data_IF_792698163518
#
_entry.id   IF_792698163518
#
_cell.length_a   1.000
_cell.length_b   1.000
_cell.length_c   1.000
_cell.angle_alpha   90.00
_cell.angle_beta   90.00
_cell.angle_gamma   90.00
#
_symmetry.space_group_name_H-M   'P 1'
#
loop_
_entity.id
_entity.type
_entity.pdbx_description
1 polymer ?
#
# COMPACT_ATOMS: atom_id res chain seq x y z
N UNK A 1 -16.03 -7.48 3.33
CA UNK A 1 -15.55 -6.07 2.59
C UNK A 1 -14.15 -5.94 2.29
N UNK A 2 -13.86 -5.60 1.12
CA UNK A 2 -12.94 -5.78 0.52
C UNK A 2 -11.33 -4.32 1.08
N UNK A 3 -10.95 -4.97 1.67
CA UNK A 3 -9.56 -4.48 2.46
C UNK A 3 -8.11 -4.15 1.76
N UNK A 4 -7.92 -2.83 0.72
CA UNK A 4 -7.13 -2.35 0.35
C UNK A 4 -6.06 -1.74 1.05
N UNK A 5 -4.99 -1.66 1.49
CA UNK A 5 -3.28 -1.50 1.70
C UNK A 5 -2.45 -0.22 0.79
N UNK A 6 -2.68 0.68 0.70
CA UNK A 6 -1.20 1.50 -0.50
C UNK A 6 -0.06 1.83 0.92
N UNK A 7 0.97 1.90 0.19
CA UNK A 7 2.38 1.57 0.85
C UNK A 7 3.08 2.66 0.00
N UNK A 8 2.91 4.41 0.57
CA UNK A 8 2.91 5.06 -0.08
C UNK A 8 2.20 5.87 -0.56
N UNK A 9 1.83 7.37 -0.04
CA UNK A 9 1.06 8.39 -0.23
C UNK A 9 1.06 9.04 -0.85
N UNK A 10 2.22 9.35 -2.06
CA UNK A 10 2.70 10.16 -2.99
C UNK A 10 1.18 10.63 -3.96
N UNK A 11 1.97 11.17 -5.02
CA UNK A 11 0.98 11.02 -6.39
C UNK A 11 0.60 9.54 -6.40
N UNK A 12 1.15 8.38 -7.06
CA UNK A 12 0.95 7.31 -7.45
C UNK A 12 -0.29 6.72 -6.43
N UNK A 13 -0.02 6.86 -5.45
CA UNK A 13 -0.27 5.93 -4.27
C UNK A 13 -1.64 6.43 -3.69
N UNK A 14 -1.75 8.24 -3.82
CA UNK A 14 -3.09 8.81 -3.57
C UNK A 14 -4.20 8.91 -4.68
N UNK A 15 -3.17 8.85 -6.28
CA UNK A 15 -4.08 8.59 -7.35
C UNK A 15 -5.19 7.11 -7.40
N UNK A 16 -4.48 6.37 -6.75
CA UNK A 16 -4.62 5.05 -6.75
C UNK A 16 -6.27 4.45 -5.43
N UNK A 17 -5.54 5.31 -4.60
CA UNK A 17 -6.60 5.34 -3.07
C UNK A 17 -8.44 5.90 -3.74
N UNK A 18 -7.84 7.19 -4.49
CA UNK A 18 -8.97 7.49 -4.97
C UNK A 18 -9.82 6.89 -6.04
N UNK A 19 -9.11 6.48 -7.01
CA UNK A 19 -9.14 5.51 -8.40
C UNK A 19 -10.36 4.51 -7.15
N UNK A 20 -9.78 3.80 -6.45
CA UNK A 20 -10.52 2.60 -5.53
C UNK A 20 -11.57 3.23 -4.92
N UNK A 21 -11.91 4.79 -4.36
CA UNK A 21 -12.80 4.99 -3.70
C UNK A 21 -14.08 5.31 -4.71
N UNK A 22 -13.22 6.01 -5.67
CA UNK A 22 -14.84 6.12 -6.92
C UNK A 22 -15.02 4.59 -7.43
N UNK A 23 -14.69 3.85 -7.46
CA UNK A 23 -14.98 2.70 -8.08
C UNK A 23 -15.98 1.76 -6.96
N UNK A 24 -15.53 1.81 -5.75
CA UNK A 24 -16.00 1.12 -4.74
C UNK A 24 -16.90 1.45 -4.04
N UNK A 25 -16.61 3.09 -3.56
CA UNK A 25 -17.32 3.58 -2.49
C UNK A 25 -17.10 3.34 -1.42
N UNK A 26 -17.94 3.47 -0.46
CA UNK A 26 -18.16 2.64 1.00
C UNK A 26 -18.12 1.11 1.14
N UNK A 27 -18.05 0.28 0.02
CA UNK A 27 -17.61 -1.12 -0.27
C UNK A 27 -16.50 -1.74 0.49
N UNK A 28 -15.84 -1.04 0.04
CA UNK A 28 -14.24 -1.07 0.48
C UNK A 28 -13.30 -0.48 1.84
N UNK A 29 -12.56 -0.78 2.26
CA UNK A 29 -11.41 0.20 3.32
C UNK A 29 -10.44 0.26 2.48
N UNK A 30 -9.32 1.16 2.34
CA UNK A 30 -8.63 1.47 2.15
C UNK A 30 -7.58 2.04 3.28
N UNK A 31 -6.70 1.53 3.80
CA UNK A 31 -5.58 2.03 4.57
C UNK A 31 -4.56 2.76 3.72
N UNK A 32 -3.95 3.40 4.46
CA UNK A 32 -2.84 4.05 3.93
C UNK A 32 -1.33 4.16 4.97
N UNK A 33 -0.43 3.95 4.27
CA UNK A 33 1.08 4.22 5.42
C UNK A 33 1.68 5.14 4.12
N UNK A 34 2.26 6.11 5.12
CA UNK A 34 3.75 6.94 4.26
C UNK A 34 4.51 7.13 5.24
N UNK A 35 5.63 7.11 4.82
CA UNK A 35 6.72 7.59 5.99
C UNK A 35 6.93 9.02 6.45
N UNK A 36 6.23 9.73 5.53
CA UNK A 36 5.90 11.57 5.80
C UNK A 36 4.44 11.72 6.47
N UNK A 37 4.60 11.82 7.95
CA UNK A 37 3.13 12.28 8.12
C UNK A 37 2.70 13.38 7.87
N UNK A 38 3.47 14.23 6.92
CA UNK A 38 2.31 15.18 6.21
C UNK A 38 1.47 14.99 5.15
N UNK A 39 2.18 14.05 4.35
CA UNK A 39 1.80 13.07 3.29
C UNK A 39 0.46 12.13 3.18
N UNK A 40 0.63 11.64 4.47
CA UNK A 40 -0.38 10.63 5.22
C UNK A 40 -1.56 11.68 5.40
N UNK A 41 -1.53 12.79 6.08
CA UNK A 41 -2.33 14.22 6.31
C UNK A 41 -3.38 15.08 5.35
N UNK A 42 -2.51 15.00 3.87
CA UNK A 42 -2.65 15.05 2.80
C UNK A 42 -3.81 14.10 1.88
N UNK A 43 -3.31 13.15 2.07
CA UNK A 43 -3.96 11.85 1.39
C UNK A 43 -5.16 11.47 1.73
N UNK A 44 -5.01 11.41 3.31
CA UNK A 44 -6.46 11.37 4.35
C UNK A 44 -7.32 12.32 4.25
N UNK A 45 -7.05 13.45 4.07
CA UNK A 45 -8.06 15.04 3.78
C UNK A 45 -8.58 14.96 2.34
N UNK A 46 -7.93 14.33 1.42
CA UNK A 46 -8.32 14.25 -0.11
C UNK A 46 -9.28 13.12 -0.07
N UNK A 47 -9.51 12.65 0.93
CA UNK A 47 -10.24 10.97 0.57
C UNK A 47 -9.72 9.82 0.06
N UNK A 48 -8.50 9.86 -0.33
CA UNK A 48 -7.77 8.77 -1.01
C UNK A 48 -7.57 7.71 -0.08
N UNK A 49 -7.51 7.69 1.01
CA UNK A 49 -7.55 6.55 2.03
C UNK A 49 -8.86 6.92 3.11
N UNK A 50 -9.32 5.72 3.70
CA UNK A 50 -10.16 5.55 4.95
C UNK A 50 -9.91 6.10 6.15
N UNK A 51 -8.47 6.09 6.68
CA UNK A 51 -7.63 6.04 7.66
C UNK A 51 -6.38 5.80 6.89
N UNK A 52 -5.15 6.19 7.66
CA UNK A 52 -3.73 5.69 8.02
C UNK A 52 -3.12 4.99 9.65
N UNK A 53 -2.10 4.47 8.76
CA UNK A 53 -1.53 3.49 10.00
C UNK A 53 -0.12 4.02 10.58
N UNK A 54 0.55 3.88 11.21
CA UNK A 54 2.18 4.21 11.72
C UNK A 54 3.04 3.40 11.36
N UNK A 55 2.90 2.41 11.09
CA UNK A 55 3.57 0.90 11.44
C UNK A 55 2.89 0.14 9.93
N UNK A 56 3.88 -0.22 9.33
CA UNK A 56 3.61 -1.23 8.00
C UNK A 56 3.01 -2.55 8.44
N UNK A 57 2.81 -2.97 9.67
CA UNK A 57 2.48 -4.34 10.30
C UNK A 57 1.08 -4.32 10.53
N UNK A 58 0.58 -3.12 11.04
CA UNK A 58 -0.77 -2.79 11.33
C UNK A 58 -1.41 -2.74 10.05
N UNK A 59 -0.14 -1.74 8.84
CA UNK A 59 -1.16 -1.19 7.76
C UNK A 59 -1.18 -2.69 6.84
N UNK A 60 -0.68 -3.62 6.97
CA UNK A 60 -0.82 -4.89 6.51
C UNK A 60 -1.80 -5.85 6.71
N UNK A 61 -1.95 -6.14 8.13
CA UNK A 61 -1.80 -7.27 8.46
C UNK A 61 -3.82 -7.65 8.32
N UNK A 62 -4.95 -6.84 7.77
CA UNK A 62 -6.16 -7.02 7.49
C UNK A 62 -6.07 -7.49 5.58
N UNK A 63 -5.16 -6.94 5.17
CA UNK A 63 -5.05 -6.65 3.79
C UNK A 63 -5.37 -7.52 2.79
N UNK A 64 -6.30 -7.05 1.46
CA UNK A 64 -6.87 -8.47 0.51
C UNK A 64 -6.07 -7.97 -0.77
N UNK A 65 -5.25 -7.03 -0.91
CA UNK A 65 -4.48 -6.37 -1.80
C UNK A 65 -3.14 -5.41 -1.02
N UNK A 66 -2.22 -5.01 -0.67
CA UNK A 66 -1.20 -4.33 -0.45
C UNK A 66 -0.57 -3.89 -2.09
N UNK A 67 -0.64 -2.62 -2.48
CA UNK A 67 0.06 -1.87 -3.35
C UNK A 67 1.15 -0.85 -3.07
N UNK A 68 2.29 -1.56 -3.22
CA UNK A 68 3.69 -0.97 -2.95
C UNK A 68 3.65 0.22 -3.95
N UNK A 69 3.61 1.69 -3.62
CA UNK A 69 3.70 2.84 -4.42
C UNK A 69 4.90 3.75 -3.86
N UNK A 70 5.94 3.12 -3.69
CA UNK A 70 6.99 3.72 -3.05
C UNK A 70 8.27 3.72 -3.92
N UNK A 71 8.91 4.91 -4.05
CA UNK A 71 10.13 4.66 -4.90
C UNK A 71 10.88 3.41 -5.08
N UNK A 72 11.02 3.26 -6.36
CA UNK A 72 11.83 1.63 -6.78
C UNK A 72 13.03 1.34 -6.11
N UNK A 73 13.41 2.12 -5.50
CA UNK A 73 14.84 1.86 -4.64
C UNK A 73 14.84 1.22 -2.96
N UNK A 74 13.51 1.25 -2.62
CA UNK A 74 12.96 1.00 -1.31
C UNK A 74 11.97 0.02 -1.09
N UNK A 75 11.24 -0.70 -2.68
CA UNK A 75 10.66 -1.82 -2.93
C UNK A 75 10.81 -2.78 -1.93
N UNK A 76 12.65 -3.43 -2.17
CA UNK A 76 12.72 -4.55 -1.55
C UNK A 76 12.67 -4.40 0.11
N UNK A 77 12.79 -3.29 0.78
CA UNK A 77 12.70 -3.16 2.27
C UNK A 77 11.79 -3.06 2.50
N UNK A 78 10.35 -2.23 1.81
CA UNK A 78 8.84 -2.51 1.93
C UNK A 78 8.56 -4.11 1.93
N UNK A 79 8.92 -5.07 0.73
CA UNK A 79 8.69 -6.40 0.55
C UNK A 79 8.66 -7.25 2.27
N UNK A 80 10.26 -6.89 2.62
CA UNK A 80 10.71 -7.50 3.86
C UNK A 80 10.08 -7.24 4.79
N UNK A 81 10.26 -5.84 4.93
CA UNK A 81 9.24 -5.13 6.29
C UNK A 81 8.05 -5.90 6.55
N UNK A 82 7.10 -6.04 5.31
CA UNK A 82 5.77 -6.57 5.33
C UNK A 82 5.60 -8.02 5.75
N UNK A 83 6.58 -8.79 4.54
CA UNK A 83 6.34 -10.19 4.37
C UNK A 83 5.95 -10.61 5.42
N UNK A 84 6.14 -10.97 7.03
CA UNK A 84 5.85 -11.52 8.02
C UNK A 84 4.45 -11.26 8.89
N UNK A 85 4.02 -10.06 8.09
CA UNK A 85 2.76 -9.55 8.88
C UNK A 85 1.32 -9.80 7.75
N UNK A 86 1.60 -10.29 6.80
CA UNK A 86 0.48 -10.40 5.33
C UNK A 86 -0.09 -11.71 5.79
N UNK A 87 -1.58 -11.04 5.69
CA UNK A 87 -2.67 -12.20 5.95
C UNK A 87 -2.31 -13.41 4.93
N UNK A 88 -2.42 -14.27 5.77
CA UNK A 88 -2.64 -15.93 4.37
C UNK A 88 -3.74 -15.53 3.14
N UNK A 89 -3.13 -16.03 2.01
CA UNK A 89 -3.90 -15.23 0.53
C UNK A 89 -4.10 -13.78 -0.20
N UNK A 90 -3.22 -13.09 0.58
CA UNK A 90 -2.91 -11.49 1.03
C UNK A 90 -2.32 -11.21 -0.99
N UNK A 91 -2.94 -10.92 -1.65
CA UNK A 91 -2.17 -10.32 -3.06
C UNK A 91 -1.23 -8.97 -2.35
N UNK A 92 -0.31 -9.14 -3.21
CA UNK A 92 0.89 -8.30 -3.23
C UNK A 92 1.21 -7.59 -4.83
N UNK A 93 1.35 -6.47 -4.59
CA UNK A 93 1.76 -5.78 -5.98
C UNK A 93 2.79 -4.37 -5.81
N UNK A 94 3.48 -4.19 -6.93
CA UNK A 94 3.93 -2.47 -6.82
C UNK A 94 3.96 -2.14 -8.06
N UNK A 95 4.24 -0.83 -8.07
CA UNK A 95 4.10 0.54 -8.97
C UNK A 95 5.70 1.22 -9.81
N UNK A 96 6.70 -0.01 -9.26
CA UNK A 96 7.86 0.46 -9.59
C UNK A 96 8.29 -0.22 -11.33
N UNK A 97 8.93 0.44 -12.18
CA UNK A 97 9.46 0.40 -13.07
C UNK A 97 10.50 -0.89 -13.50
N UNK A 98 11.16 -1.23 -12.49
CA UNK A 98 12.43 -2.19 -12.44
C UNK A 98 11.33 -3.91 -12.17
N UNK A 99 10.77 -3.90 -13.03
CA UNK A 99 10.01 -5.54 -12.76
C UNK A 99 10.99 -6.55 -12.46
N UNK A 100 12.10 -6.41 -13.01
CA UNK A 100 13.07 -7.95 -12.91
C UNK A 100 13.60 -8.34 -11.47
N UNK A 101 13.73 -6.65 -11.18
CA UNK A 101 14.28 -7.10 -9.64
C UNK A 101 13.21 -7.10 -8.65
N UNK A 102 12.05 -6.83 -8.89
CA UNK A 102 10.84 -6.52 -8.17
C UNK A 102 10.15 -7.93 -8.08
N UNK A 103 10.48 -8.49 -9.41
CA UNK A 103 10.18 -10.17 -9.16
C UNK A 103 11.22 -11.25 -8.51
N UNK A 104 12.26 -10.89 -8.72
CA UNK A 104 13.32 -11.56 -7.65
C UNK A 104 13.10 -11.34 -6.48
N UNK A 105 13.11 -10.45 -5.81
CA UNK A 105 13.34 -9.57 -4.46
C UNK A 105 11.67 -10.44 -3.39
N UNK A 106 10.67 -10.66 -4.78
CA UNK A 106 9.62 -11.48 -4.30
C UNK A 106 9.52 -13.05 -3.87
N UNK A 107 11.19 -13.24 -5.17
CA UNK A 107 11.16 -14.99 -4.67
C UNK A 107 11.81 -15.10 -3.53
N UNK A 108 12.18 -14.34 -3.14
CA UNK A 108 13.61 -14.56 -1.90
C UNK A 108 12.93 -14.23 -0.75
N UNK A 109 11.48 -14.09 -0.35
CA UNK A 109 10.72 -13.84 0.62
C UNK A 109 9.80 -15.19 0.95
#
# INVERSE_FOLDING_TARGET
MANYTIIGLGRIGTSLGMAIRGRQGKKSTVIGYDADNNTQSLAQRMGAVDSVEWELSKAVGDADLVIVATPARSVHDVFTAIAPHLKNGAVVTDTSPSKRAVTQWAEEL
#
